data_IF_151458964370
#
_entry.id   IF_151458964370
#
_cell.length_a   1.000
_cell.length_b   1.000
_cell.length_c   1.000
_cell.angle_alpha   90.00
_cell.angle_beta   90.00
_cell.angle_gamma   90.00
#
_symmetry.space_group_name_H-M   'P 1'
#
loop_
_entity.id
_entity.type
_entity.pdbx_description
1 polymer ?
#
# COMPACT_ATOMS: atom_id res chain seq x y z
N UNK A 1 0.77 -18.26 -0.99
CA UNK A 1 1.66 -18.37 -1.86
C UNK A 1 2.95 -18.81 -1.31
N UNK A 2 3.67 -19.63 -2.48
CA UNK A 2 5.18 -19.95 -1.24
C UNK A 2 5.84 -18.52 -1.79
N UNK A 3 6.69 -17.96 -0.69
CA UNK A 3 7.37 -16.65 -1.14
C UNK A 3 6.56 -15.55 -0.91
N UNK A 4 5.60 -15.23 -1.02
CA UNK A 4 4.77 -13.70 -0.83
C UNK A 4 5.32 -13.29 0.52
N UNK A 5 5.57 -11.96 0.46
CA UNK A 5 6.36 -10.87 1.24
C UNK A 5 5.28 -11.03 2.60
N UNK A 6 6.25 -11.66 3.67
CA UNK A 6 5.63 -11.27 5.30
C UNK A 6 5.19 -9.96 5.77
N UNK A 7 6.19 -8.89 5.28
CA UNK A 7 5.59 -7.36 5.80
C UNK A 7 6.01 -6.67 4.49
N UNK A 8 4.99 -6.17 3.47
CA UNK A 8 4.98 -6.01 2.39
C UNK A 8 5.01 -4.05 2.84
N UNK A 9 6.19 -3.10 2.51
CA UNK A 9 5.90 -1.87 2.25
C UNK A 9 5.13 -0.69 1.02
N UNK A 10 4.81 -0.44 0.16
CA UNK A 10 4.37 0.56 -0.28
C UNK A 10 4.32 1.67 -0.09
N UNK A 11 5.33 2.13 -1.17
CA UNK A 11 5.42 3.75 -1.23
C UNK A 11 4.61 4.36 -2.59
N UNK A 12 4.12 5.38 -2.88
CA UNK A 12 3.50 5.99 -4.14
C UNK A 12 4.00 7.42 -4.30
N UNK A 13 4.94 7.23 -5.10
CA UNK A 13 5.31 9.01 -5.86
C UNK A 13 4.69 9.07 -7.23
N UNK A 14 4.78 10.40 -7.04
CA UNK A 14 4.12 11.10 -8.03
C UNK A 14 5.08 11.55 -9.34
N UNK A 15 4.90 12.20 -10.05
CA UNK A 15 5.65 12.07 -11.29
C UNK A 15 7.36 12.87 -11.54
N UNK A 16 7.29 13.68 -10.39
CA UNK A 16 8.55 14.30 -10.13
C UNK A 16 9.21 13.61 -9.39
N UNK A 17 8.92 12.24 -9.04
CA UNK A 17 9.59 11.19 -8.26
C UNK A 17 9.61 11.66 -6.21
N UNK A 18 8.48 12.58 -5.94
CA UNK A 18 8.46 12.83 -5.14
C UNK A 18 7.83 11.82 -3.93
N UNK A 19 7.80 11.60 -2.36
CA UNK A 19 7.08 10.17 -1.93
C UNK A 19 5.63 11.27 -1.61
N UNK A 20 4.69 11.00 -2.37
CA UNK A 20 3.38 11.01 -1.77
C UNK A 20 2.46 10.45 -0.55
N UNK A 21 2.58 8.79 -0.75
CA UNK A 21 2.15 8.36 0.59
C UNK A 21 2.97 7.18 0.67
N UNK A 22 3.17 6.21 1.84
CA UNK A 22 3.23 5.19 2.12
C UNK A 22 3.01 4.89 3.37
N UNK A 23 2.36 3.04 3.33
CA UNK A 23 2.33 2.68 4.36
C UNK A 23 2.90 1.00 4.52
N UNK A 24 3.20 0.57 5.83
CA UNK A 24 3.77 -0.32 5.96
C UNK A 24 2.81 -1.83 6.76
N UNK A 25 2.29 -1.18 7.87
CA UNK A 25 0.98 -1.90 8.51
C UNK A 25 -0.11 -0.67 8.30
N UNK A 26 -1.26 -1.18 7.50
CA UNK A 26 -2.53 -1.22 7.42
C UNK A 26 -3.42 -0.41 8.71
N UNK A 27 -3.06 -0.86 9.74
CA UNK A 27 -3.90 -0.65 11.17
C UNK A 27 -3.24 0.92 11.60
N UNK A 28 -2.01 0.71 11.40
CA UNK A 28 -0.97 2.18 11.97
C UNK A 28 -1.45 3.69 12.02
N UNK A 29 -2.38 3.67 10.80
CA UNK A 29 -2.36 5.34 10.64
C UNK A 29 -3.97 5.44 9.85
N UNK A 30 -4.17 4.07 9.16
CA UNK A 30 -5.55 4.66 8.24
C UNK A 30 -6.88 3.29 8.44
N UNK A 31 -6.40 2.69 9.81
CA UNK A 31 -7.46 1.59 10.34
C UNK A 31 -8.92 1.91 9.79
N UNK A 32 -9.61 2.86 10.00
CA UNK A 32 -10.98 3.61 9.97
C UNK A 32 -11.26 3.63 9.09
N UNK A 33 -10.67 4.52 7.61
CA UNK A 33 -10.54 4.80 6.52
C UNK A 33 -10.39 3.27 5.44
N UNK A 34 -9.56 2.50 6.16
CA UNK A 34 -9.42 1.11 5.48
C UNK A 34 -10.41 -0.03 5.22
N UNK A 35 -10.69 0.22 6.53
CA UNK A 35 -11.90 -0.46 7.30
C UNK A 35 -13.26 -0.48 6.52
N UNK A 36 -13.45 1.18 6.04
CA UNK A 36 -14.94 1.92 5.33
C UNK A 36 -14.62 1.39 3.83
N UNK A 37 -13.29 1.32 3.69
CA UNK A 37 -13.39 1.03 2.14
C UNK A 37 -14.39 -0.59 1.62
N UNK A 38 -14.66 -1.48 2.88
CA UNK A 38 -14.99 -3.13 2.35
C UNK A 38 -14.06 -4.30 2.25
N UNK A 39 -12.95 -3.49 2.13
CA UNK A 39 -12.12 -4.47 1.51
C UNK A 39 -10.76 -4.63 2.40
N UNK A 40 -10.88 -4.53 4.01
CA UNK A 40 -9.44 -4.46 4.31
C UNK A 40 -8.45 -6.05 4.12
N UNK A 41 -6.92 -5.47 4.39
CA UNK A 41 -5.87 -6.04 4.01
C UNK A 41 -6.07 -7.41 5.72
N UNK A 42 -5.78 -9.04 4.95
CA UNK A 42 -6.19 -9.95 6.21
C UNK A 42 -5.62 -10.21 7.38
N UNK A 43 -4.06 -9.37 7.33
CA UNK A 43 -3.21 -9.82 7.67
C UNK A 43 -2.89 -8.10 8.50
N UNK A 44 -2.48 -8.46 9.26
CA UNK A 44 -1.98 -6.78 9.86
C UNK A 44 -0.86 -6.10 9.75
N UNK A 45 0.20 -6.79 8.91
CA UNK A 45 1.31 -6.34 8.45
C UNK A 45 1.76 -6.10 7.14
N UNK A 46 0.10 -6.05 6.14
CA UNK A 46 -0.02 -5.71 5.03
C UNK A 46 -0.18 -4.64 4.61
N UNK A 47 0.00 -3.79 3.46
CA UNK A 47 -0.02 -2.42 3.60
C UNK A 47 -1.26 -1.98 2.99
N UNK A 48 -1.94 -0.73 3.47
CA UNK A 48 -3.16 -0.16 2.64
C UNK A 48 -2.49 1.53 2.40
N UNK A 49 -2.97 2.07 1.03
CA UNK A 49 -3.49 3.87 1.40
C UNK A 49 -4.77 3.85 0.92
N UNK A 50 -5.43 4.39 1.82
CA UNK A 50 -6.77 5.25 1.29
C UNK A 50 -6.30 6.99 0.92
N UNK A 51 -6.48 7.15 -0.02
CA UNK A 51 -6.04 9.13 -0.55
C UNK A 51 -6.81 9.55 -1.82
N UNK A 52 -7.53 10.58 -1.84
CA UNK A 52 -7.60 11.03 -2.52
C UNK A 52 -6.44 11.28 -3.19
N UNK A 53 -6.31 11.56 -4.96
CA UNK A 53 -5.06 11.62 -5.92
C UNK A 53 -5.53 12.59 -6.69
N UNK A 54 -4.83 13.49 -6.85
CA UNK A 54 -5.13 14.36 -7.98
C UNK A 54 -4.83 13.97 -9.22
N UNK A 55 -5.37 14.39 -10.63
CA UNK A 55 -4.79 14.21 -11.70
C UNK A 55 -3.65 14.09 -11.72
N UNK A 56 -2.84 13.06 -12.66
CA UNK A 56 -1.35 13.20 -12.45
C UNK A 56 -0.44 11.31 -12.96
N UNK A 57 0.43 11.31 -13.31
CA UNK A 57 0.98 10.22 -13.26
C UNK A 57 1.34 9.47 -11.98
N UNK A 58 1.13 8.32 -11.83
CA UNK A 58 2.23 8.00 -9.75
C UNK A 58 2.50 6.89 -10.21
N UNK A 59 3.75 6.58 -9.20
CA UNK A 59 4.22 5.29 -9.34
C UNK A 59 4.19 4.22 -8.16
N UNK A 60 3.56 3.16 -7.82
CA UNK A 60 3.63 2.47 -7.01
C UNK A 60 4.69 1.48 -6.74
N UNK A 61 5.49 1.48 -5.82
CA UNK A 61 6.53 1.07 -5.60
C UNK A 61 6.34 -0.03 -4.27
N UNK A 62 6.63 -1.50 -4.46
CA UNK A 62 6.09 -2.39 -3.48
C UNK A 62 7.50 -2.97 -3.09
N UNK A 63 7.98 -3.43 -1.90
CA UNK A 63 9.37 -4.03 -0.77
C UNK A 63 8.86 -4.37 0.29
N UNK A 64 10.03 -5.84 0.33
CA UNK A 64 9.82 -6.08 1.68
C UNK A 64 10.42 -4.47 2.95
N UNK A 65 9.07 -4.49 4.05
CA UNK A 65 9.95 -3.64 4.58
C UNK A 65 11.75 -3.47 5.39
N UNK A 66 11.75 -4.81 5.72
CA UNK A 66 12.92 -4.72 6.10
C UNK A 66 14.31 -5.40 5.03
N UNK A 67 13.90 -5.10 3.81
CA UNK A 67 14.78 -5.80 2.56
C UNK A 67 14.61 -7.13 2.34
N UNK A 68 13.22 -7.94 2.86
CA UNK A 68 13.27 -8.97 2.59
C UNK A 68 12.87 -9.77 1.03
N UNK A 69 13.52 -10.50 0.50
CA UNK A 69 12.81 -10.81 -0.62
C UNK A 69 11.51 -11.63 -0.27
N UNK A 70 10.92 -11.58 -2.30
CA UNK A 70 9.39 -12.21 -1.92
C UNK A 70 8.48 -11.34 -3.20
N UNK A 71 7.24 -12.09 -3.51
CA UNK A 71 5.94 -11.77 -4.44
C UNK A 71 5.55 -11.15 -3.64
N UNK A 72 4.70 -9.43 -4.08
CA UNK A 72 4.00 -8.85 -3.74
C UNK A 72 2.88 -8.74 -4.86
N UNK A 73 1.45 -8.62 -4.90
CA UNK A 73 0.38 -8.17 -5.52
C UNK A 73 0.24 -6.90 -5.10
N UNK A 74 -0.08 -5.93 -6.02
CA UNK A 74 -0.58 -4.53 -5.75
C UNK A 74 -1.91 -4.33 -6.86
N UNK A 75 -2.89 -4.48 -5.64
CA UNK A 75 -4.28 -3.63 -6.79
C UNK A 75 -4.50 -2.31 -6.72
N UNK A 76 -5.11 -1.92 -7.17
CA UNK A 76 -5.79 -0.45 -6.98
C UNK A 76 -7.19 -0.32 -7.49
N UNK A 77 -8.40 0.44 -6.35
CA UNK A 77 -9.47 0.47 -6.39
C UNK A 77 -9.88 1.73 -6.52
N UNK A 78 -10.60 2.22 -7.24
CA UNK A 78 -11.17 3.37 -7.44
C UNK A 78 -12.97 3.11 -6.55
N UNK A 79 -12.49 4.23 -5.25
CA UNK A 79 -13.99 4.08 -4.30
C UNK A 79 -14.59 5.57 -4.65
N UNK A 80 -16.14 5.48 -4.14
CA UNK A 80 -17.02 6.37 -4.74
C UNK A 80 -17.23 7.10 -3.35
#
# INVERSE_FOLDING_TARGET
MSGALADPKLEIYNSEGVLFASNNDWRGTQEAEVVATGIPPTHNRESAIVREIPAGAYTALVRGFDGTPGVALVEVYALD
#
